data_IF_594726512388
#
_entry.id   IF_594726512388
#
_cell.length_a   1.000
_cell.length_b   1.000
_cell.length_c   1.000
_cell.angle_alpha   90.00
_cell.angle_beta   90.00
_cell.angle_gamma   90.00
#
_symmetry.space_group_name_H-M   'P 1'
#
loop_
_entity.id
_entity.type
_entity.pdbx_description
1 polymer ?
#
# COMPACT_ATOMS: atom_id res chain seq x y z
N UNK A 1 -24.89 45.29 -0.65
CA UNK A 1 -23.96 44.74 0.39
C UNK A 1 -23.18 43.43 0.15
N UNK A 2 -21.65 43.81 -0.39
CA UNK A 2 -21.21 42.34 -0.62
C UNK A 2 -20.22 42.43 0.18
N UNK A 3 -20.53 40.44 0.91
CA UNK A 3 -19.73 40.06 1.84
C UNK A 3 -18.41 39.23 1.06
N UNK A 4 -17.33 39.30 1.08
CA UNK A 4 -16.09 38.91 0.80
C UNK A 4 -16.08 37.70 0.68
N UNK A 5 -16.08 36.30 0.55
CA UNK A 5 -16.22 35.56 0.99
C UNK A 5 -14.42 34.75 0.67
N UNK A 6 -13.73 35.09 2.03
CA UNK A 6 -12.36 35.10 2.56
C UNK A 6 -11.82 33.92 2.52
N UNK A 7 -11.96 32.94 1.27
CA UNK A 7 -11.07 32.00 1.04
C UNK A 7 -9.93 31.36 1.83
N UNK A 8 -10.39 30.69 2.91
CA UNK A 8 -8.86 30.51 3.42
C UNK A 8 -8.29 28.84 3.10
N UNK A 9 -7.14 30.25 2.56
CA UNK A 9 -6.60 28.80 1.86
C UNK A 9 -5.76 28.97 3.19
N UNK A 10 -5.87 27.50 4.11
CA UNK A 10 -4.58 26.46 4.97
C UNK A 10 -3.63 26.16 4.10
N UNK A 11 -2.38 26.44 4.50
CA UNK A 11 -1.11 25.96 3.19
C UNK A 11 -1.71 24.53 4.40
N UNK A 12 -1.77 22.87 3.69
CA UNK A 12 -1.53 21.82 4.28
C UNK A 12 -0.28 22.09 4.25
N UNK A 13 0.21 21.76 5.52
CA UNK A 13 1.44 21.61 5.91
C UNK A 13 1.54 20.45 5.95
N UNK A 14 2.38 19.31 4.76
CA UNK A 14 1.94 18.01 4.63
C UNK A 14 3.70 17.63 5.92
N UNK A 15 3.20 17.79 6.87
CA UNK A 15 4.62 17.32 7.57
C UNK A 15 4.40 15.70 7.04
N UNK A 16 5.63 14.99 6.59
CA UNK A 16 6.54 14.28 6.26
C UNK A 16 5.83 13.27 7.35
N UNK A 17 4.97 12.28 7.14
CA UNK A 17 4.60 11.13 7.96
C UNK A 17 5.78 10.31 8.72
N UNK A 18 6.36 10.77 9.43
CA UNK A 18 8.07 9.39 9.77
C UNK A 18 6.95 8.11 10.02
N UNK A 19 6.92 7.07 9.08
CA UNK A 19 6.61 5.90 8.49
C UNK A 19 7.37 4.93 9.40
N UNK A 20 6.95 4.25 10.49
CA UNK A 20 7.76 3.52 11.08
C UNK A 20 7.25 1.80 9.88
N UNK A 21 7.93 0.50 10.52
CA UNK A 21 7.16 -0.73 9.95
C UNK A 21 5.64 -0.89 10.38
N UNK A 22 5.81 -0.46 11.56
CA UNK A 22 4.52 -0.45 12.12
C UNK A 22 3.15 0.53 11.73
N UNK A 23 3.45 1.61 11.11
CA UNK A 23 2.90 2.57 11.02
C UNK A 23 2.37 3.59 9.73
N UNK A 24 3.26 2.76 8.48
CA UNK A 24 2.72 2.63 7.33
C UNK A 24 1.37 2.27 7.17
N UNK A 25 0.41 2.85 6.27
CA UNK A 25 -0.73 2.47 5.92
C UNK A 25 -1.31 1.22 5.18
N UNK A 26 -1.94 0.97 5.99
CA UNK A 26 -2.66 -0.63 5.36
C UNK A 26 -3.48 -0.59 4.06
N UNK A 27 -2.73 -1.14 3.04
CA UNK A 27 -3.75 -0.81 1.73
C UNK A 27 -4.48 -1.55 1.05
N UNK A 28 -5.02 -2.26 2.18
CA UNK A 28 -6.09 -3.06 1.99
C UNK A 28 -7.55 -2.67 2.99
N UNK A 29 -6.74 -1.97 3.84
CA UNK A 29 -7.80 -0.76 4.54
C UNK A 29 -8.29 0.62 4.70
N UNK A 30 -7.06 1.26 3.96
CA UNK A 30 -6.69 2.81 3.69
C UNK A 30 -6.05 3.22 2.30
N UNK A 31 -6.81 2.16 1.22
CA UNK A 31 -6.40 2.52 -0.51
C UNK A 31 -5.83 4.33 -0.62
N UNK A 32 -6.96 4.91 0.02
CA UNK A 32 -6.64 6.43 -0.14
C UNK A 32 -5.38 6.48 0.55
N UNK A 33 -5.05 6.46 1.74
CA UNK A 33 -3.84 7.23 1.84
C UNK A 33 -2.64 6.41 1.10
N UNK A 34 -2.89 5.61 0.11
CA UNK A 34 -1.70 4.62 -0.12
C UNK A 34 -1.61 5.15 -1.75
N UNK A 35 -2.67 6.08 -2.56
CA UNK A 35 -2.44 6.97 -3.52
C UNK A 35 -2.75 5.67 -4.56
N UNK A 36 -4.05 4.61 -4.08
CA UNK A 36 -5.14 3.83 -4.61
C UNK A 36 -6.37 4.07 -4.45
N UNK A 37 -6.82 3.63 -5.83
CA UNK A 37 -8.25 4.14 -5.96
C UNK A 37 -9.18 2.84 -4.96
N UNK A 38 -9.00 2.30 -4.73
CA UNK A 38 -9.20 0.68 -4.21
C UNK A 38 -8.28 -0.33 -3.52
N UNK A 39 -8.71 -1.12 -2.61
CA UNK A 39 -8.05 -1.75 -1.78
C UNK A 39 -6.89 -2.55 -2.68
N UNK A 40 -5.69 -2.89 -2.52
CA UNK A 40 -4.32 -3.11 -3.35
C UNK A 40 -3.01 -3.64 -2.68
N UNK A 41 -2.11 -4.40 -3.12
CA UNK A 41 -0.77 -4.79 -3.23
C UNK A 41 0.16 -3.70 -2.99
N UNK A 42 -0.04 -2.49 -3.18
CA UNK A 42 0.47 -1.25 -3.35
C UNK A 42 0.15 -0.26 -2.33
N UNK A 43 1.60 -0.01 -1.35
CA UNK A 43 0.94 1.65 -0.53
C UNK A 43 2.35 2.69 -1.03
N UNK A 44 1.64 3.93 -1.61
CA UNK A 44 2.83 4.86 -1.92
C UNK A 44 2.30 5.80 -1.20
N UNK A 45 2.84 5.75 0.29
CA UNK A 45 1.88 7.27 0.90
C UNK A 45 2.45 8.58 0.42
N UNK A 46 3.87 8.32 0.23
CA UNK A 46 4.24 9.98 0.22
C UNK A 46 4.53 10.16 -1.23
N UNK A 47 3.37 9.78 -1.82
CA UNK A 47 3.51 9.41 -3.58
C UNK A 47 4.87 9.54 -4.28
N UNK A 48 5.48 9.16 -4.59
CA UNK A 48 6.83 8.79 -4.74
C UNK A 48 6.67 8.12 -6.02
N UNK A 49 6.07 7.33 -6.70
CA UNK A 49 5.42 6.51 -7.93
C UNK A 49 4.84 7.53 -8.59
N UNK A 50 5.95 7.97 -10.06
CA UNK A 50 5.30 8.98 -10.57
C UNK A 50 3.84 7.79 -11.30
N UNK A 51 2.70 8.86 -11.71
CA UNK A 51 1.57 8.22 -12.71
C UNK A 51 1.96 7.98 -13.63
N UNK A 52 1.07 6.41 -14.03
CA UNK A 52 1.39 5.75 -15.37
C UNK A 52 0.81 6.53 -16.23
N UNK A 53 -0.14 6.70 -16.28
CA UNK A 53 -0.85 7.86 -16.91
C UNK A 53 -2.20 8.42 -16.71
N UNK A 54 -2.87 9.57 -17.37
CA UNK A 54 -4.21 10.54 -16.73
C UNK A 54 -5.07 9.85 -16.04
N UNK A 55 -5.20 8.06 -15.79
CA UNK A 55 -6.14 7.70 -15.07
C UNK A 55 -5.35 7.03 -13.89
N UNK A 56 -4.41 6.19 -14.14
CA UNK A 56 -3.37 5.53 -13.61
C UNK A 56 -2.26 5.89 -12.59
N UNK A 57 -2.51 6.10 -11.11
CA UNK A 57 -1.21 6.51 -10.42
C UNK A 57 0.27 5.10 -10.55
N UNK A 58 0.63 5.32 -10.30
CA UNK A 58 2.07 4.65 -9.90
C UNK A 58 2.05 3.42 -9.16
N UNK A 59 0.91 3.99 -7.84
CA UNK A 59 0.63 2.78 -7.14
C UNK A 59 -0.11 1.86 -7.64
N UNK A 60 -1.11 2.09 -8.74
CA UNK A 60 -2.24 1.75 -9.04
C UNK A 60 -1.89 0.71 -10.08
N UNK A 61 -0.94 0.81 -11.30
CA UNK A 61 0.26 0.37 -11.83
C UNK A 61 0.72 -0.63 -11.34
N UNK A 62 1.26 -0.51 -10.12
CA UNK A 62 2.36 -1.22 -9.42
C UNK A 62 0.97 -2.61 -8.74
N UNK A 63 0.61 -1.99 -8.20
CA UNK A 63 -0.53 -3.28 -7.32
C UNK A 63 -0.85 -3.86 -8.74
N UNK A 64 -1.62 -3.75 -9.57
CA UNK A 64 -1.78 -4.36 -10.63
C UNK A 64 -1.28 -5.72 -11.16
N UNK A 65 -0.29 -5.25 -11.28
CA UNK A 65 1.23 -5.89 -11.35
C UNK A 65 1.40 -7.09 -10.62
N UNK A 66 1.48 -6.61 -9.42
CA UNK A 66 1.15 -7.74 -8.26
C UNK A 66 0.00 -8.73 -7.90
N UNK A 67 -0.72 -8.24 -8.61
CA UNK A 67 -2.21 -8.83 -8.32
C UNK A 67 -1.99 -10.07 -9.92
N UNK A 68 -1.91 -9.42 -10.54
CA UNK A 68 -1.15 -10.40 -11.78
C UNK A 68 -0.32 -11.84 -11.60
N UNK A 69 0.57 -11.26 -10.72
CA UNK A 69 1.84 -12.48 -10.07
C UNK A 69 0.93 -13.22 -8.99
N UNK A 70 -0.02 -13.23 -8.56
CA UNK A 70 -0.30 -13.12 -7.55
C UNK A 70 -2.13 -14.61 -8.40
N UNK A 71 -1.96 -14.14 -9.42
CA UNK A 71 -3.10 -14.82 -10.27
C UNK A 71 -2.68 -16.02 -11.31
N UNK A 72 -1.04 -15.56 -11.76
CA UNK A 72 -0.45 -15.99 -12.64
C UNK A 72 0.33 -17.08 -12.19
N UNK A 73 0.89 -17.22 -10.88
CA UNK A 73 2.00 -17.96 -9.94
C UNK A 73 0.42 -19.20 -9.71
N UNK A 74 1.42 -20.53 -8.85
CA UNK A 74 1.17 -21.22 -8.39
C UNK A 74 1.75 -21.33 -7.31
N UNK A 75 1.08 -21.34 -5.71
CA UNK A 75 1.60 -21.98 -4.78
C UNK A 75 0.97 -23.14 -4.31
N UNK A 76 2.22 -23.79 -4.73
CA UNK A 76 1.70 -25.53 -4.29
C UNK A 76 1.73 -25.52 -2.68
N UNK A 77 0.51 -26.58 -2.41
CA UNK A 77 0.56 -26.58 -1.24
C UNK A 77 1.16 -27.76 -0.72
N UNK A 78 2.42 -28.13 0.17
CA UNK A 78 2.99 -29.12 0.67
C UNK A 78 2.26 -29.99 1.40
N UNK A 79 2.16 -31.18 1.50
CA UNK A 79 1.08 -32.35 2.42
C UNK A 79 0.83 -31.70 3.64
N UNK A 80 2.54 -31.11 4.51
CA UNK A 80 2.53 -30.33 5.94
C UNK A 80 1.87 -28.91 5.95
N UNK A 81 1.39 -28.42 4.32
CA UNK A 81 0.50 -27.32 5.35
C UNK A 81 -0.56 -27.37 4.70
N UNK A 82 -1.17 -28.68 4.65
CA UNK A 82 -2.22 -29.27 4.15
C UNK A 82 -3.41 -29.73 5.58
N UNK A 83 -1.77 -30.21 6.68
CA UNK A 83 -2.16 -30.92 7.81
C UNK A 83 -2.10 -30.22 9.04
N UNK A 84 -1.75 -28.56 8.79
CA UNK A 84 -2.10 -27.36 9.43
C UNK A 84 -2.87 -26.60 9.41
N UNK A 85 -4.22 -26.62 8.72
CA UNK A 85 -4.83 -26.10 7.91
C UNK A 85 -5.06 -24.77 7.09
N UNK A 86 -4.01 -24.40 7.26
CA UNK A 86 -3.23 -22.98 6.11
C UNK A 86 -3.30 -23.42 4.52
N UNK A 87 -3.70 -24.59 4.42
CA UNK A 87 -4.24 -24.77 2.61
C UNK A 87 -6.01 -24.57 2.84
N UNK A 88 -6.30 -24.20 2.11
CA UNK A 88 -7.75 -23.91 1.93
C UNK A 88 -7.66 -24.91 0.62
N UNK A 89 -8.54 -25.85 0.17
CA UNK A 89 -8.76 -26.45 -0.64
C UNK A 89 -8.97 -26.07 -2.14
N UNK A 90 -9.33 -24.78 -2.19
CA UNK A 90 -9.84 -23.76 -3.24
C UNK A 90 -9.52 -22.50 -3.22
N UNK A 91 -7.84 -22.70 -2.89
CA UNK A 91 -7.16 -21.78 -3.02
C UNK A 91 -6.70 -21.21 -4.42
N UNK A 92 -7.16 -20.92 -5.51
CA UNK A 92 -6.69 -20.25 -6.78
C UNK A 92 -5.51 -18.98 -7.05
N UNK A 93 -4.90 -18.91 -6.02
CA UNK A 93 -4.07 -17.96 -5.96
C UNK A 93 -2.60 -18.08 -5.80
N UNK A 94 -1.74 -17.57 -6.50
CA UNK A 94 -0.35 -17.74 -5.80
C UNK A 94 0.11 -16.94 -5.21
N UNK A 95 1.93 -16.53 -5.89
CA UNK A 95 2.39 -15.73 -4.41
C UNK A 95 1.89 -14.71 -4.39
N UNK A 96 1.69 -14.08 -3.31
CA UNK A 96 0.89 -12.62 -2.84
C UNK A 96 2.55 -11.55 -2.36
N UNK A 97 2.47 -10.74 -3.01
CA UNK A 97 3.60 -9.48 -2.75
C UNK A 97 2.95 -8.36 -2.11
N UNK A 98 2.97 -7.80 -1.15
CA UNK A 98 2.85 -6.33 -0.93
C UNK A 98 3.98 -5.85 -0.97
N UNK A 99 3.91 -4.46 -1.15
CA UNK A 99 4.90 -3.41 -1.21
C UNK A 99 4.43 -1.96 -1.01
N UNK A 100 5.26 -1.81 0.38
CA UNK A 100 5.16 -0.28 0.54
C UNK A 100 6.54 0.63 0.07
N UNK A 101 5.97 1.41 -0.75
CA UNK A 101 6.98 2.91 -0.77
C UNK A 101 7.18 4.28 0.04
N UNK A 102 8.22 4.16 1.00
CA UNK A 102 8.12 5.16 1.70
C UNK A 102 9.31 6.04 1.18
N UNK A 103 9.57 7.47 1.79
CA UNK A 103 10.71 8.46 1.82
C UNK A 103 11.76 7.91 2.37
N UNK A 104 11.08 8.08 3.55
CA UNK A 104 11.71 7.44 5.02
C UNK A 104 11.30 6.58 5.64
N UNK A 105 12.00 5.60 6.56
CA UNK A 105 11.38 4.88 7.54
C UNK A 105 12.03 4.75 8.50
N UNK A 106 11.31 5.62 10.03
CA UNK A 106 11.62 5.72 11.06
C UNK A 106 12.04 4.38 11.33
N UNK A 107 13.24 3.90 11.94
CA UNK A 107 14.18 2.75 12.73
C UNK A 107 14.30 3.25 13.94
N UNK A 108 13.17 2.95 14.58
CA UNK A 108 13.54 2.63 16.32
C UNK A 108 14.87 2.57 16.73
N UNK A 109 15.87 3.05 16.53
CA UNK A 109 17.24 2.68 17.45
C UNK A 109 16.61 2.11 18.47
N UNK A 110 17.19 1.01 18.28
CA UNK A 110 17.73 0.24 19.88
C UNK A 110 18.24 0.98 20.77
N UNK A 111 17.38 1.92 21.63
CA UNK A 111 17.65 2.52 23.06
C UNK A 111 18.47 1.42 23.67
N UNK A 112 19.38 0.74 23.68
CA UNK A 112 20.50 -0.03 24.32
C UNK A 112 20.41 0.89 25.57
N UNK A 113 19.62 0.30 26.14
CA UNK A 113 19.67 0.07 28.27
C UNK A 113 21.00 -1.11 28.46
#
# INVERSE_FOLDING_TARGET
>A
MIIPLLSLIFPFIYCSSNYTVETFPDSLVRPDLCNLSSPGFACDPDQLLKRFNHTLSGAEYLSKHLQRIRYATNCPCLDVDKSYGYCPPNNSHGYTISIAIIRSIGMNGDKTM
#
